data_IF_501768972717
#
_entry.id   IF_501768972717
#
_cell.length_a   1.000
_cell.length_b   1.000
_cell.length_c   1.000
_cell.angle_alpha   90.00
_cell.angle_beta   90.00
_cell.angle_gamma   90.00
#
_symmetry.space_group_name_H-M   'P 1'
#
loop_
_entity.id
_entity.type
_entity.pdbx_description
1 polymer ?
#
# COMPACT_ATOMS: atom_id res chain seq x y z
N UNK A 1 10.54 -38.37 -23.66
CA UNK A 1 9.70 -38.05 -22.36
C UNK A 1 9.96 -36.31 -22.87
N UNK A 2 8.64 -36.17 -22.10
CA UNK A 2 8.07 -34.74 -22.56
C UNK A 2 8.86 -33.95 -21.28
N UNK A 3 9.42 -33.23 -21.17
CA UNK A 3 10.03 -32.01 -20.15
C UNK A 3 9.03 -31.07 -20.26
N UNK A 4 8.27 -31.05 -19.47
CA UNK A 4 7.55 -30.37 -18.92
C UNK A 4 8.12 -28.88 -18.34
N UNK A 5 8.33 -28.04 -19.06
CA UNK A 5 9.11 -26.47 -18.82
C UNK A 5 8.36 -25.75 -17.72
N UNK A 6 8.65 -26.43 -16.11
CA UNK A 6 7.58 -25.44 -15.36
C UNK A 6 8.10 -23.72 -15.19
N UNK A 7 7.27 -22.89 -15.38
CA UNK A 7 7.54 -21.45 -15.58
C UNK A 7 8.08 -21.27 -13.99
N UNK A 8 9.33 -20.41 -14.37
CA UNK A 8 9.71 -20.43 -12.84
C UNK A 8 8.44 -19.01 -12.20
N UNK A 9 8.29 -18.92 -10.94
CA UNK A 9 7.60 -18.39 -10.49
C UNK A 9 8.16 -17.56 -9.41
N UNK A 10 7.69 -16.13 -8.59
CA UNK A 10 8.19 -15.04 -8.10
C UNK A 10 7.84 -15.63 -6.77
N UNK A 11 8.87 -16.16 -5.81
CA UNK A 11 9.04 -16.35 -4.43
C UNK A 11 8.02 -15.51 -3.71
N UNK A 12 8.33 -14.32 -3.65
CA UNK A 12 7.33 -13.57 -3.34
C UNK A 12 6.15 -12.70 -3.25
N UNK A 13 5.81 -13.15 -4.59
CA UNK A 13 3.89 -12.87 -4.95
C UNK A 13 3.45 -13.93 -5.53
N UNK A 14 4.46 -15.54 -5.18
CA UNK A 14 3.74 -16.38 -5.94
C UNK A 14 3.00 -16.62 -7.17
N UNK A 15 3.27 -15.38 -8.25
CA UNK A 15 3.31 -15.55 -9.75
C UNK A 15 3.56 -16.02 -10.62
N UNK A 16 3.49 -17.01 -11.56
CA UNK A 16 4.61 -17.38 -13.40
C UNK A 16 5.02 -16.22 -13.59
N UNK A 17 6.36 -15.97 -13.66
CA UNK A 17 6.97 -15.44 -14.18
C UNK A 17 7.05 -15.32 -15.86
N UNK A 18 6.32 -14.20 -16.09
CA UNK A 18 6.01 -14.21 -17.84
C UNK A 18 7.71 -14.24 -19.31
N UNK A 19 7.65 -14.83 -19.99
CA UNK A 19 8.44 -14.16 -21.15
C UNK A 19 8.90 -13.07 -21.18
N UNK A 20 10.03 -12.76 -21.67
CA UNK A 20 9.75 -11.00 -21.11
C UNK A 20 10.13 -10.05 -20.36
N UNK A 21 9.72 -10.97 -18.73
CA UNK A 21 9.69 -10.07 -17.83
C UNK A 21 11.39 -9.50 -16.92
N UNK A 22 10.94 -8.53 -16.51
CA UNK A 22 12.60 -8.18 -15.88
C UNK A 22 12.70 -9.30 -14.88
N UNK A 23 13.64 -9.55 -14.39
CA UNK A 23 13.51 -10.65 -12.90
C UNK A 23 14.81 -10.28 -12.24
N UNK A 24 14.91 -10.85 -10.86
CA UNK A 24 16.33 -10.73 -10.25
C UNK A 24 16.13 -12.18 -9.80
N UNK A 25 17.15 -12.70 -9.94
CA UNK A 25 18.12 -13.88 -9.93
C UNK A 25 18.70 -13.91 -8.48
N UNK A 26 18.16 -14.60 -7.73
CA UNK A 26 19.15 -15.03 -6.70
C UNK A 26 19.37 -16.25 -6.61
N UNK A 27 20.54 -17.04 -5.68
CA UNK A 27 21.66 -18.47 -6.29
C UNK A 27 20.27 -19.44 -6.00
N UNK A 28 19.16 -19.27 -5.45
CA UNK A 28 18.14 -20.18 -5.46
C UNK A 28 16.59 -19.62 -5.25
N UNK A 29 16.66 -18.76 -5.62
CA UNK A 29 15.17 -18.06 -6.00
C UNK A 29 14.95 -17.08 -7.42
N UNK A 30 13.67 -16.90 -7.53
CA UNK A 30 13.65 -15.92 -8.50
C UNK A 30 12.53 -14.77 -8.49
N UNK A 31 12.63 -13.72 -8.17
CA UNK A 31 11.39 -12.67 -7.85
C UNK A 31 11.24 -11.78 -8.96
N UNK A 32 10.21 -11.22 -9.06
CA UNK A 32 9.85 -10.00 -10.29
C UNK A 32 10.67 -8.56 -9.78
N UNK A 33 10.92 -7.96 -10.40
CA UNK A 33 11.77 -6.34 -10.16
C UNK A 33 10.96 -5.61 -8.86
N UNK A 34 9.82 -6.23 -8.89
CA UNK A 34 8.90 -5.00 -7.98
C UNK A 34 8.37 -5.61 -7.10
N UNK A 35 9.19 -6.97 -6.76
CA UNK A 35 8.84 -8.37 -5.51
C UNK A 35 9.90 -8.39 -4.65
N UNK A 36 11.00 -7.81 -5.63
CA UNK A 36 12.49 -7.03 -4.76
C UNK A 36 12.96 -6.66 -3.68
N UNK A 37 11.56 -5.79 -3.00
CA UNK A 37 11.99 -5.09 -1.77
C UNK A 37 11.94 -5.87 -0.98
N UNK A 38 12.85 -4.86 0.39
CA UNK A 38 12.59 -5.04 2.18
C UNK A 38 11.26 -5.08 2.61
N UNK A 39 10.69 -6.12 2.69
CA UNK A 39 9.41 -6.44 2.93
C UNK A 39 8.90 -5.83 4.37
N UNK A 40 10.20 -4.69 4.96
CA UNK A 40 10.22 -4.21 6.58
C UNK A 40 10.39 -3.05 6.09
N UNK A 41 10.56 -2.17 5.10
CA UNK A 41 11.49 -0.50 5.06
C UNK A 41 10.71 -0.19 3.12
N UNK A 42 10.61 -1.21 2.41
CA UNK A 42 10.23 -1.06 1.13
C UNK A 42 11.40 -0.80 0.34
N UNK A 43 12.77 -0.60 0.80
CA UNK A 43 13.78 -0.24 0.10
C UNK A 43 14.16 -1.56 -0.97
N UNK A 44 13.69 -0.79 -2.50
CA UNK A 44 13.68 -1.92 -3.34
C UNK A 44 15.57 -2.32 -3.25
N UNK A 45 15.74 -3.70 -3.42
CA UNK A 45 16.99 -4.59 -2.74
C UNK A 45 17.72 -4.11 -4.55
N UNK A 46 19.03 -3.98 -4.39
CA UNK A 46 20.11 -3.75 -5.84
C UNK A 46 21.11 -5.20 -5.74
N UNK A 47 20.81 -6.03 -7.00
CA UNK A 47 21.77 -6.60 -6.85
C UNK A 47 22.95 -6.52 -6.73
N UNK A 48 23.73 -7.65 -6.21
CA UNK A 48 24.85 -7.71 -4.96
C UNK A 48 24.73 -7.11 -4.28
N UNK A 49 23.13 -6.36 -3.32
CA UNK A 49 23.33 -6.45 -2.23
C UNK A 49 22.64 -7.64 -1.32
N UNK A 50 23.40 -7.55 -0.28
CA UNK A 50 22.95 -8.77 0.46
C UNK A 50 22.31 -8.34 1.42
N UNK A 51 20.96 -9.38 1.27
CA UNK A 51 19.85 -9.49 2.43
C UNK A 51 19.51 -10.88 2.62
N UNK A 52 18.50 -10.90 3.59
CA UNK A 52 17.86 -11.95 4.21
C UNK A 52 16.37 -12.40 3.89
N UNK A 53 16.17 -14.01 3.74
CA UNK A 53 14.75 -14.12 3.76
C UNK A 53 13.80 -14.56 4.54
N UNK A 54 12.80 -13.68 4.79
CA UNK A 54 11.72 -13.89 6.48
C UNK A 54 10.42 -14.31 5.26
N UNK A 55 10.03 -15.62 5.75
CA UNK A 55 9.21 -16.05 5.04
C UNK A 55 8.79 -16.26 3.65
N UNK A 56 9.83 -16.13 3.18
CA UNK A 56 9.78 -15.97 1.39
C UNK A 56 9.63 -14.50 1.17
N UNK A 57 9.98 -13.47 1.69
CA UNK A 57 9.99 -11.69 1.39
C UNK A 57 11.90 -11.94 2.01
N UNK A 58 12.03 -10.88 1.33
CA UNK A 58 13.53 -10.22 1.05
C UNK A 58 13.23 -9.15 2.68
N UNK A 59 14.85 -9.24 2.70
CA UNK A 59 14.71 -8.14 4.03
C UNK A 59 15.93 -7.70 4.06
N UNK A 60 16.27 -6.36 4.12
CA UNK A 60 17.43 -5.53 4.17
C UNK A 60 18.55 -6.05 5.28
N UNK A 61 19.68 -6.22 5.67
CA UNK A 61 20.61 -6.35 6.71
C UNK A 61 20.52 -5.42 7.81
N UNK A 62 20.11 -4.55 7.73
CA UNK A 62 19.72 -3.18 8.53
C UNK A 62 18.36 -3.42 9.45
N UNK A 63 17.00 -4.07 8.65
CA UNK A 63 15.90 -4.52 9.49
C UNK A 63 16.24 -5.77 10.02
N UNK A 64 17.08 -6.61 9.20
CA UNK A 64 17.31 -7.73 10.04
C UNK A 64 18.21 -7.93 11.13
N UNK A 65 18.93 -7.13 11.24
CA UNK A 65 19.88 -6.63 12.61
C UNK A 65 19.10 -5.98 13.66
N UNK A 66 17.88 -5.30 13.49
CA UNK A 66 17.12 -4.63 13.94
C UNK A 66 15.43 -5.60 14.32
N UNK A 67 14.89 -6.75 13.50
CA UNK A 67 14.50 -7.50 14.23
C UNK A 67 15.21 -8.79 14.68
N UNK A 68 16.30 -9.00 14.89
CA UNK A 68 17.39 -10.04 15.58
C UNK A 68 17.44 -9.20 17.03
N UNK A 69 17.57 -8.27 17.08
CA UNK A 69 17.55 -7.44 18.30
C UNK A 69 16.01 -7.32 18.96
N UNK A 70 15.63 -7.13 18.48
CA UNK A 70 13.94 -6.96 18.98
C UNK A 70 13.54 -8.50 19.53
N UNK A 71 13.58 -9.00 18.54
CA UNK A 71 13.75 -10.63 19.15
C UNK A 71 14.84 -11.07 20.36
N UNK A 72 15.63 -10.53 20.53
CA UNK A 72 16.62 -10.87 21.30
C UNK A 72 16.68 -10.26 22.84
N UNK A 73 15.54 -9.28 22.91
CA UNK A 73 14.44 -8.54 24.24
C UNK A 73 13.31 -9.38 24.36
N UNK A 74 13.78 -10.39 25.36
CA UNK A 74 12.74 -11.35 25.85
C UNK A 74 11.35 -10.25 26.56
N UNK A 75 10.32 -10.76 25.83
CA UNK A 75 9.18 -10.22 26.58
C UNK A 75 8.36 -11.03 27.62
N UNK A 76 8.43 -10.54 28.84
CA UNK A 76 7.96 -11.22 29.71
C UNK A 76 6.74 -11.10 30.13
N UNK A 77 6.01 -10.81 29.08
CA UNK A 77 4.08 -11.16 28.57
C UNK A 77 3.85 -11.16 27.47
N UNK A 78 3.69 -12.82 27.41
CA UNK A 78 3.00 -13.96 26.37
C UNK A 78 2.21 -14.30 26.97
N UNK A 79 1.04 -13.75 26.77
CA UNK A 79 -0.50 -14.52 26.88
C UNK A 79 -0.36 -15.21 25.70
N UNK A 80 -1.40 -16.57 26.08
CA UNK A 80 -1.35 -17.59 25.01
C UNK A 80 -2.46 -17.23 23.97
N UNK A 81 -2.78 -16.49 23.42
CA UNK A 81 -3.53 -16.20 22.38
C UNK A 81 -3.76 -15.06 21.28
N UNK A 82 -2.36 -15.32 20.44
CA UNK A 82 -2.45 -14.67 19.46
C UNK A 82 -1.94 -15.52 17.85
N UNK A 83 -2.58 -15.45 17.23
CA UNK A 83 -1.87 -16.38 15.61
C UNK A 83 -0.93 -15.55 15.60
N UNK A 84 0.19 -16.59 15.04
CA UNK A 84 1.36 -15.85 14.52
C UNK A 84 1.03 -14.86 13.28
N UNK A 85 1.73 -13.79 12.81
CA UNK A 85 1.66 -13.00 12.13
C UNK A 85 1.54 -11.27 12.70
N UNK A 86 1.63 -11.16 13.92
CA UNK A 86 1.29 -9.64 14.15
C UNK A 86 2.60 -8.74 14.32
N UNK A 87 3.26 -9.47 14.42
CA UNK A 87 4.93 -8.27 14.44
C UNK A 87 5.79 -9.02 13.42
N UNK A 88 5.57 -8.39 11.70
CA UNK A 88 6.94 -7.68 11.76
C UNK A 88 6.79 -6.89 10.03
N UNK A 89 5.36 -6.83 9.61
CA UNK A 89 5.15 -6.40 8.29
C UNK A 89 4.82 -4.69 8.87
N UNK A 90 5.37 -3.57 8.76
CA UNK A 90 5.44 -2.07 8.79
C UNK A 90 4.56 -1.98 7.73
N UNK A 91 3.37 -1.34 8.11
CA UNK A 91 2.54 -0.53 7.15
C UNK A 91 3.02 0.33 6.18
N UNK A 92 2.76 -0.38 5.11
CA UNK A 92 3.08 1.12 3.60
C UNK A 92 3.26 2.27 4.46
N UNK A 93 4.58 3.17 3.96
CA UNK A 93 4.39 4.76 4.41
C UNK A 93 3.04 5.54 4.47
N UNK A 94 2.52 5.79 4.86
CA UNK A 94 0.86 6.53 4.67
C UNK A 94 1.55 8.03 4.60
N UNK A 95 0.97 8.09 2.88
CA UNK A 95 1.61 9.65 2.23
C UNK A 95 0.62 10.76 3.80
N UNK A 96 0.69 11.62 4.21
CA UNK A 96 0.41 12.48 5.18
C UNK A 96 0.66 13.53 4.40
N UNK A 97 -0.84 13.83 4.28
CA UNK A 97 -1.89 15.26 3.55
C UNK A 97 -1.50 16.33 4.52
N UNK A 98 -0.72 17.90 4.34
CA UNK A 98 -1.06 18.37 5.11
C UNK A 98 -2.35 19.43 4.99
N UNK A 99 -2.66 20.29 5.65
CA UNK A 99 -3.90 20.74 6.17
C UNK A 99 -4.38 21.65 4.80
N UNK A 100 -3.36 22.34 4.19
CA UNK A 100 -3.99 22.78 2.76
C UNK A 100 -4.01 21.78 1.31
N UNK A 101 -3.44 20.92 1.67
CA UNK A 101 -3.65 19.62 0.56
C UNK A 101 -5.40 19.33 0.82
N UNK A 102 -5.26 19.09 2.06
CA UNK A 102 -6.75 18.31 2.65
C UNK A 102 -8.22 19.11 2.35
N UNK A 103 -7.39 20.18 2.35
CA UNK A 103 -8.48 21.60 2.14
C UNK A 103 -9.09 21.52 0.22
N UNK A 104 -7.89 21.47 -0.26
CA UNK A 104 -8.18 21.73 -2.04
C UNK A 104 -8.73 20.54 -2.13
N UNK A 105 -8.59 19.27 -1.87
CA UNK A 105 -8.66 17.90 -2.11
C UNK A 105 -10.72 18.03 -1.60
N UNK A 106 -10.81 18.17 -0.39
CA UNK A 106 -11.93 18.38 0.04
C UNK A 106 -13.06 19.27 -0.86
N UNK A 107 -12.51 20.63 -1.20
CA UNK A 107 -13.10 21.40 -1.82
C UNK A 107 -13.55 21.19 -2.60
N UNK A 108 -12.91 20.52 -3.65
CA UNK A 108 -12.90 19.39 -5.03
C UNK A 108 -14.03 18.80 -4.83
N UNK A 109 -14.12 18.25 -3.85
CA UNK A 109 -14.78 16.56 -3.56
C UNK A 109 -16.06 17.17 -3.45
N UNK A 110 -16.56 17.83 -2.51
CA UNK A 110 -18.02 18.85 -2.41
C UNK A 110 -18.31 19.20 -4.00
N UNK A 111 -17.41 19.64 -4.96
CA UNK A 111 -18.39 19.95 -6.29
C UNK A 111 -18.17 18.48 -6.87
N UNK A 112 -17.23 17.80 -6.93
CA UNK A 112 -17.30 16.62 -7.85
C UNK A 112 -16.43 15.46 -7.20
N UNK A 113 -17.35 14.48 -6.90
CA UNK A 113 -16.78 13.51 -6.79
C UNK A 113 -16.04 12.60 -7.21
N UNK A 114 -16.48 12.74 -8.82
CA UNK A 114 -15.35 11.48 -9.99
C UNK A 114 -14.89 12.30 -10.63
N UNK A 115 -13.35 12.91 -10.39
CA UNK A 115 -12.76 13.54 -11.33
C UNK A 115 -12.34 13.46 -11.98
N UNK A 116 -12.03 13.47 -13.50
CA UNK A 116 -11.17 12.91 -14.74
C UNK A 116 -10.31 12.91 -14.64
N UNK A 117 -9.29 12.42 -15.87
CA UNK A 117 -7.87 12.30 -15.71
C UNK A 117 -7.47 14.34 -15.58
N UNK A 118 -7.83 15.34 -16.27
CA UNK A 118 -7.33 16.46 -16.52
C UNK A 118 -7.59 17.04 -15.16
N UNK A 119 -8.93 16.98 -14.40
CA UNK A 119 -9.46 17.03 -12.99
C UNK A 119 -8.03 16.92 -12.06
N UNK A 120 -7.58 15.71 -12.29
CA UNK A 120 -6.96 14.97 -11.38
C UNK A 120 -5.13 15.32 -11.57
N UNK A 121 -4.96 16.10 -12.71
CA UNK A 121 -3.73 16.52 -13.38
C UNK A 121 -4.05 18.21 -12.70
N UNK A 122 -4.93 18.92 -12.98
CA UNK A 122 -5.05 20.50 -12.33
C UNK A 122 -5.01 20.32 -11.04
N UNK A 123 -5.19 19.13 -10.02
CA UNK A 123 -5.51 18.91 -8.67
C UNK A 123 -4.32 18.80 -8.13
N UNK A 124 -3.07 17.95 -8.91
CA UNK A 124 -1.90 17.27 -9.03
C UNK A 124 -0.95 18.31 -9.28
N UNK A 125 -0.66 19.68 -9.35
CA UNK A 125 -0.32 20.57 -9.95
C UNK A 125 -0.24 21.30 -8.64
N UNK A 126 -1.69 21.74 -8.24
CA UNK A 126 -2.34 22.70 -6.98
C UNK A 126 -1.50 21.64 -5.80
N UNK A 127 -1.56 20.47 -5.06
CA UNK A 127 -1.50 20.02 -4.30
C UNK A 127 0.11 19.43 -4.31
N UNK A 128 0.85 19.25 -5.61
CA UNK A 128 2.46 18.43 -5.37
C UNK A 128 1.82 17.29 -4.82
N UNK A 129 0.85 16.60 -5.01
CA UNK A 129 1.11 15.13 -5.01
C UNK A 129 0.48 14.67 -5.87
N UNK A 130 1.24 13.28 -6.35
CA UNK A 130 1.25 12.33 -7.40
C UNK A 130 -0.31 12.20 -7.89
N UNK A 131 -1.20 12.48 -9.36
CA UNK A 131 -1.90 11.67 -9.56
C UNK A 131 -2.68 10.66 -9.32
N UNK A 132 -2.06 9.40 -8.92
CA UNK A 132 -2.01 8.23 -8.38
C UNK A 132 -2.57 8.46 -6.89
N UNK A 133 -1.69 9.06 -6.14
CA UNK A 133 -2.29 9.32 -4.62
C UNK A 133 -3.45 9.84 -4.43
N UNK A 134 -3.89 10.88 -5.45
CA UNK A 134 -4.94 11.66 -5.55
C UNK A 134 -6.09 11.23 -6.24
N UNK A 135 -6.15 9.89 -6.96
CA UNK A 135 -6.94 8.42 -7.22
C UNK A 135 -7.34 7.86 -6.23
N UNK A 136 -6.39 7.33 -5.59
CA UNK A 136 -6.31 6.82 -4.30
C UNK A 136 -7.21 7.41 -3.45
N UNK A 137 -7.37 8.67 -2.93
CA UNK A 137 -7.81 9.71 -2.27
C UNK A 137 -9.42 9.76 -2.54
N UNK A 138 -9.75 9.71 -3.57
CA UNK A 138 -10.94 9.94 -4.00
C UNK A 138 -11.56 8.87 -4.02
N UNK A 139 -11.02 7.69 -4.61
CA UNK A 139 -11.74 6.51 -4.03
C UNK A 139 -12.05 6.26 -2.27
N UNK A 140 -11.18 6.42 -1.79
CA UNK A 140 -11.86 6.23 -0.01
C UNK A 140 -12.44 7.39 0.20
N UNK A 141 -12.37 8.70 -0.67
CA UNK A 141 -13.28 10.04 0.31
C UNK A 141 -14.57 9.42 -0.14
N UNK A 142 -15.07 8.52 -1.27
CA UNK A 142 -16.16 8.28 -1.81
C UNK A 142 -16.77 6.59 -0.67
N UNK A 143 -15.41 6.22 -0.84
CA UNK A 143 -15.78 4.86 0.11
C UNK A 143 -16.41 5.46 1.91
N UNK A 144 -15.38 6.23 2.09
CA UNK A 144 -16.30 6.70 3.00
C UNK A 144 -17.78 7.40 3.42
N UNK A 145 -17.57 8.57 2.14
CA UNK A 145 -19.27 8.90 2.33
C UNK A 145 -20.60 7.67 1.89
N UNK A 146 -20.30 6.49 1.78
CA UNK A 146 -21.08 5.59 1.04
C UNK A 146 -21.45 5.09 2.78
N UNK A 147 -20.14 4.74 3.52
CA UNK A 147 -20.39 4.17 4.82
C UNK A 147 -21.39 5.40 5.65
N UNK A 148 -21.08 6.62 5.84
CA UNK A 148 -21.96 7.35 6.24
C UNK A 148 -23.36 7.44 5.85
N UNK A 149 -23.56 7.64 4.90
CA UNK A 149 -24.87 7.41 3.78
C UNK A 149 -25.62 5.73 4.08
N UNK A 150 -25.16 5.06 4.59
CA UNK A 150 -25.30 3.82 4.78
C UNK A 150 -26.22 3.05 5.87
N UNK A 151 -26.51 3.95 6.55
CA UNK A 151 -27.39 3.75 7.84
C UNK A 151 -28.75 4.74 7.80
N UNK A 152 -29.48 4.94 7.33
CA UNK A 152 -30.78 4.71 8.00
C UNK A 152 -31.56 5.27 6.27
N UNK A 153 -32.59 4.25 6.27
CA UNK A 153 -33.39 4.38 5.60
C UNK A 153 -34.13 5.52 4.78
N UNK A 154 -34.65 5.74 3.17
CA UNK A 154 -35.80 6.36 2.85
C UNK A 154 -36.15 7.06 3.88
N UNK A 155 -36.46 8.51 3.01
CA UNK A 155 -37.84 9.22 2.68
C UNK A 155 -37.78 10.41 3.83
N UNK A 156 -37.37 11.59 3.35
CA UNK A 156 -37.56 13.07 2.93
C UNK A 156 -37.24 13.99 1.73
N UNK A 157 -37.46 14.01 0.76
CA UNK A 157 -38.50 15.18 0.41
C UNK A 157 -37.54 16.63 0.81
N UNK A 158 -37.84 17.33 0.14
CA UNK A 158 -37.68 18.65 -0.31
C UNK A 158 -37.42 20.00 0.70
N UNK A 159 -36.87 20.55 0.11
CA UNK A 159 -36.36 22.06 0.26
C UNK A 159 -35.81 22.45 1.31
N UNK A 160 -35.24 24.00 1.34
CA UNK A 160 -34.58 24.82 0.79
C UNK A 160 -34.46 26.12 1.70
N UNK A 161 -33.35 26.39 1.81
CA UNK A 161 -33.24 28.19 2.05
C UNK A 161 -32.41 28.39 3.61
N UNK A 162 -31.27 29.25 3.63
CA UNK A 162 -31.49 30.38 4.53
C UNK A 162 -31.03 30.02 6.10
N UNK A 163 -29.32 30.21 6.31
CA UNK A 163 -29.36 31.63 6.86
C UNK A 163 -29.15 32.03 8.30
N UNK A 164 -28.22 32.54 9.10
CA UNK A 164 -28.03 33.25 10.13
C UNK A 164 -29.33 33.33 11.16
N UNK A 165 -29.24 33.40 12.37
CA UNK A 165 -28.01 34.04 13.44
C UNK A 165 -28.02 33.26 14.87
#
# INVERSE_FOLDING_TARGET
MNETKTTPKCLSCQKPIKHGERVIHSPFHTFHIHCFSCDVCGKDLLPGQPYTLHENYPVCLEDDLRIRRANQMEPCLQLPYSPSHAFTRRKRVRTSFNEQQQNSMQAFFAQNQNPNANDLMSLSEETGLAKRVLQVWFQNARAKFRRIGGGSDRNATNSSVEECD
#
